data_IF_725540915834
#
_entry.id   IF_725540915834
#
_cell.length_a   1.000
_cell.length_b   1.000
_cell.length_c   1.000
_cell.angle_alpha   90.00
_cell.angle_beta   90.00
_cell.angle_gamma   90.00
#
_symmetry.space_group_name_H-M   'P 1'
#
loop_
_entity.id
_entity.type
_entity.pdbx_description
1 polymer ?
#
# COMPACT_ATOMS: atom_id res chain seq x y z
N UNK A 1 5.13 -24.18 -16.64
CA UNK A 1 4.62 -23.55 -17.58
C UNK A 1 3.03 -23.09 -17.53
N UNK A 2 2.58 -23.09 -16.52
CA UNK A 2 0.85 -22.86 -15.86
C UNK A 2 0.73 -21.58 -15.44
N UNK A 3 1.75 -20.30 -15.45
CA UNK A 3 1.31 -19.07 -15.20
C UNK A 3 1.51 -18.20 -16.47
N UNK A 4 1.75 -18.53 -17.61
CA UNK A 4 1.28 -17.64 -18.64
C UNK A 4 0.25 -17.33 -18.95
N UNK A 5 -0.50 -18.95 -18.91
CA UNK A 5 -2.03 -19.40 -19.73
C UNK A 5 -2.98 -18.30 -18.89
N UNK A 6 -3.44 -17.67 -17.57
CA UNK A 6 -3.91 -17.50 -16.31
C UNK A 6 -3.65 -15.79 -16.83
N UNK A 7 -2.51 -14.96 -17.16
CA UNK A 7 -1.87 -13.68 -17.39
C UNK A 7 -3.28 -13.58 -18.89
N UNK A 8 -2.81 -14.51 -19.98
CA UNK A 8 -3.29 -14.43 -21.43
C UNK A 8 -4.76 -14.36 -21.34
N UNK A 9 -5.11 -15.29 -20.81
CA UNK A 9 -6.96 -15.26 -20.56
C UNK A 9 -7.58 -14.07 -19.89
N UNK A 10 -6.52 -13.66 -18.84
CA UNK A 10 -7.03 -11.71 -18.70
C UNK A 10 -7.27 -11.18 -19.18
N UNK A 11 -6.25 -11.31 -19.92
CA UNK A 11 -5.80 -9.58 -21.02
C UNK A 11 -6.87 -10.06 -22.14
N UNK A 12 -7.28 -10.90 -22.65
CA UNK A 12 -8.46 -11.42 -23.89
C UNK A 12 -9.80 -11.27 -23.11
N UNK A 13 -9.82 -11.61 -21.76
CA UNK A 13 -11.33 -10.69 -21.28
C UNK A 13 -11.34 -9.63 -21.04
N UNK A 14 -10.54 -8.61 -21.04
CA UNK A 14 -10.14 -7.24 -20.84
C UNK A 14 -10.51 -6.68 -22.12
N UNK A 15 -9.74 -7.06 -22.62
CA UNK A 15 -10.09 -6.59 -24.55
C UNK A 15 -11.50 -6.86 -24.64
N UNK A 16 -11.97 -8.04 -24.60
CA UNK A 16 -13.59 -8.48 -25.10
C UNK A 16 -14.36 -7.10 -24.26
N UNK A 17 -14.51 -6.71 -23.30
CA UNK A 17 -14.92 -6.14 -22.36
C UNK A 17 -14.63 -4.11 -22.85
N UNK A 18 -13.86 -4.04 -23.17
CA UNK A 18 -12.81 -2.52 -23.84
C UNK A 18 -13.89 -2.73 -25.51
N UNK A 19 -13.55 -3.85 -25.91
CA UNK A 19 -14.45 -3.54 -27.47
C UNK A 19 -15.69 -3.22 -27.54
N UNK A 20 -16.40 -3.71 -26.67
CA UNK A 20 -18.22 -3.52 -26.84
C UNK A 20 -18.55 -2.50 -27.56
N UNK A 21 -18.22 -1.57 -26.88
CA UNK A 21 -18.39 0.18 -27.70
C UNK A 21 -18.80 0.10 -28.87
N UNK A 22 -17.36 -0.31 -29.61
CA UNK A 22 -17.09 -0.23 -30.65
C UNK A 22 -17.81 -1.54 -31.68
N UNK A 23 -18.62 -2.51 -31.14
CA UNK A 23 -19.01 -3.66 -31.80
C UNK A 23 -20.70 -3.08 -31.63
N UNK A 24 -21.42 -2.14 -30.67
CA UNK A 24 -22.81 -1.68 -30.94
C UNK A 24 -22.99 -0.60 -30.70
N UNK A 25 -21.85 -0.05 -31.23
CA UNK A 25 -21.91 1.82 -31.75
C UNK A 25 -22.17 2.37 -30.80
N UNK A 26 -22.51 4.15 -31.52
CA UNK A 26 -22.41 4.95 -30.58
C UNK A 26 -23.87 5.47 -29.87
N UNK A 27 -24.77 4.44 -30.61
CA UNK A 27 -26.15 4.79 -29.72
C UNK A 27 -26.40 4.06 -28.30
N UNK A 28 -25.91 2.51 -28.91
CA UNK A 28 -26.13 1.79 -27.61
C UNK A 28 -25.05 1.38 -26.66
N UNK A 29 -23.92 2.18 -27.44
CA UNK A 29 -23.09 1.84 -26.20
C UNK A 29 -23.11 3.51 -24.73
N UNK A 30 -24.31 4.35 -24.95
CA UNK A 30 -24.48 5.14 -24.17
C UNK A 30 -25.89 4.02 -23.21
N UNK A 31 -26.60 3.00 -23.94
CA UNK A 31 -27.23 2.67 -23.03
C UNK A 31 -26.69 1.14 -22.36
N UNK A 32 -25.67 0.67 -22.81
CA UNK A 32 -24.99 -0.76 -22.80
C UNK A 32 -23.69 -0.30 -21.72
N UNK A 33 -23.39 -1.14 -21.20
CA UNK A 33 -22.24 -1.71 -20.72
C UNK A 33 -21.37 -2.78 -20.22
N UNK A 34 -20.50 -3.07 -21.25
CA UNK A 34 -19.82 -4.77 -20.87
C UNK A 34 -19.07 -4.75 -19.36
N UNK A 35 -19.47 -5.82 -18.59
CA UNK A 35 -18.70 -5.65 -17.43
C UNK A 35 -18.01 -6.81 -16.79
N UNK A 36 -18.11 -7.61 -17.28
CA UNK A 36 -17.17 -9.01 -17.67
C UNK A 36 -17.43 -10.13 -18.50
N UNK A 37 -16.43 -11.06 -18.79
CA UNK A 37 -16.62 -12.01 -19.43
C UNK A 37 -16.51 -13.22 -18.75
N UNK A 38 -17.28 -13.97 -18.20
CA UNK A 38 -17.20 -15.50 -17.29
C UNK A 38 -17.53 -16.38 -18.60
N UNK A 39 -17.12 -17.67 -18.29
CA UNK A 39 -17.34 -19.20 -19.28
C UNK A 39 -17.62 -18.80 -20.06
N UNK A 40 -17.10 -17.26 -21.01
CA UNK A 40 -16.97 -17.19 -22.70
C UNK A 40 -18.15 -16.50 -22.63
N UNK A 41 -19.22 -16.15 -21.95
CA UNK A 41 -20.56 -15.07 -21.86
C UNK A 41 -19.94 -13.69 -21.19
N UNK A 42 -20.35 -12.76 -22.67
CA UNK A 42 -20.31 -11.30 -22.04
C UNK A 42 -21.45 -11.13 -21.27
N UNK A 43 -21.21 -10.26 -20.40
CA UNK A 43 -22.55 -9.92 -19.63
C UNK A 43 -22.21 -8.44 -19.60
N UNK A 44 -23.56 -7.83 -20.40
CA UNK A 44 -23.70 -6.54 -20.51
C UNK A 44 -24.83 -6.13 -19.65
N UNK A 45 -24.47 -4.88 -18.85
CA UNK A 45 -25.36 -4.09 -18.03
C UNK A 45 -26.58 -3.65 -19.04
N UNK A 46 -27.49 -3.47 -19.32
CA UNK A 46 -28.57 -2.48 -19.93
C UNK A 46 -29.67 -1.43 -18.98
N UNK A 47 -29.62 -0.45 -19.63
CA UNK A 47 -30.58 0.81 -18.57
C UNK A 47 -31.58 0.39 -18.15
N UNK A 48 -32.82 -0.32 -19.17
CA UNK A 48 -33.66 -1.11 -18.86
C UNK A 48 -34.16 -2.57 -19.37
N UNK A 49 -35.03 -2.69 -18.72
CA UNK A 49 -35.78 -4.33 -18.91
C UNK A 49 -36.46 -4.25 -20.67
N UNK A 50 -36.79 -2.78 -21.09
CA UNK A 50 -37.00 -3.26 -22.83
C UNK A 50 -35.84 -3.24 -23.58
N UNK A 51 -34.65 -2.46 -23.40
CA UNK A 51 -33.37 -1.98 -24.10
C UNK A 51 -33.07 -3.59 -23.82
N UNK A 52 -32.72 -4.21 -22.33
CA UNK A 52 -32.72 -6.17 -22.71
C UNK A 52 -33.31 -6.52 -23.54
N UNK A 53 -34.29 -6.80 -23.71
CA UNK A 53 -35.20 -7.63 -24.42
C UNK A 53 -34.76 -7.64 -25.87
N UNK A 54 -34.77 -6.26 -26.11
CA UNK A 54 -34.46 -5.69 -27.54
C UNK A 54 -32.82 -6.09 -28.17
N UNK A 55 -32.32 -5.66 -27.54
CA UNK A 55 -30.62 -6.45 -27.86
C UNK A 55 -30.90 -8.48 -27.76
N UNK A 56 -31.37 -8.98 -26.60
CA UNK A 56 -31.44 -10.14 -26.74
C UNK A 56 -31.64 -10.83 -27.63
N UNK A 57 -32.70 -10.03 -28.82
CA UNK A 57 -33.46 -10.57 -30.13
C UNK A 57 -32.21 -10.28 -30.96
N UNK A 58 -31.34 -9.41 -30.72
CA UNK A 58 -30.58 -9.34 -31.60
C UNK A 58 -29.10 -9.97 -31.20
N UNK A 59 -28.83 -10.66 -29.91
CA UNK A 59 -28.00 -11.62 -29.27
C UNK A 59 -27.01 -12.31 -30.33
N UNK A 60 -27.07 -13.37 -31.39
CA UNK A 60 -26.37 -13.90 -31.98
C UNK A 60 -25.73 -12.73 -33.30
N UNK A 61 -26.38 -11.76 -33.40
CA UNK A 61 -25.50 -10.60 -34.16
C UNK A 61 -24.26 -10.48 -33.63
N UNK A 62 -24.83 -9.83 -32.51
CA UNK A 62 -23.85 -8.95 -31.73
C UNK A 62 -22.27 -10.50 -30.99
N UNK A 63 -22.54 -11.46 -30.76
CA UNK A 63 -22.05 -12.74 -30.88
C UNK A 63 -21.05 -12.50 -32.01
N UNK A 64 -21.61 -12.97 -33.29
CA UNK A 64 -20.71 -12.84 -34.60
C UNK A 64 -19.68 -11.15 -35.04
N UNK A 65 -20.13 -10.28 -34.53
CA UNK A 65 -19.53 -8.94 -34.73
C UNK A 65 -18.43 -9.27 -33.73
N UNK A 66 -18.63 -9.36 -32.18
CA UNK A 66 -17.50 -9.77 -31.67
C UNK A 66 -16.31 -10.23 -31.84
N UNK A 67 -16.82 -12.29 -32.78
CA UNK A 67 -15.80 -13.08 -33.01
C UNK A 67 -14.90 -12.42 -33.67
N UNK A 68 -15.47 -11.28 -34.71
CA UNK A 68 -14.98 -10.82 -35.65
C UNK A 68 -13.94 -9.69 -35.29
N UNK A 69 -14.37 -8.94 -34.11
CA UNK A 69 -12.83 -8.41 -33.45
C UNK A 69 -11.63 -8.67 -32.77
N UNK A 70 -12.37 -10.02 -31.86
CA UNK A 70 -11.99 -10.36 -30.43
C UNK A 70 -11.30 -12.01 -30.94
N UNK A 71 -11.62 -12.40 -31.94
CA UNK A 71 -11.73 -13.75 -32.38
C UNK A 71 -12.92 -14.93 -32.67
N UNK A 72 -12.74 -15.54 -32.98
CA UNK A 72 -13.63 -16.95 -32.51
C UNK A 72 -13.37 -17.75 -31.83
N UNK A 73 -14.60 -18.31 -30.93
CA UNK A 73 -14.55 -18.77 -30.20
C UNK A 73 -14.33 -18.24 -28.61
N UNK A 74 -14.02 -17.20 -28.96
CA UNK A 74 -13.95 -16.07 -27.40
C UNK A 74 -14.60 -15.65 -26.67
N UNK A 75 -15.58 -15.87 -27.51
CA UNK A 75 -17.05 -15.00 -26.97
C UNK A 75 -18.30 -15.88 -27.51
N UNK A 76 -18.93 -16.87 -26.32
CA UNK A 76 -20.03 -17.70 -27.49
C UNK A 76 -21.32 -17.37 -27.16
N UNK A 77 -21.44 -16.75 -25.99
CA UNK A 77 -22.66 -15.90 -25.84
C UNK A 77 -22.21 -14.38 -24.99
N UNK A 78 -23.56 -13.69 -25.15
CA UNK A 78 -24.21 -12.16 -24.61
C UNK A 78 -25.04 -12.43 -23.64
N UNK A 79 -24.93 -12.26 -22.20
CA UNK A 79 -26.12 -12.16 -21.12
C UNK A 79 -26.03 -10.46 -21.39
N UNK A 80 -27.47 -9.88 -21.15
CA UNK A 80 -27.96 -8.95 -21.01
C UNK A 80 -28.92 -8.39 -19.64
N UNK A 81 -28.15 -7.83 -18.63
CA UNK A 81 -28.74 -7.92 -17.52
C UNK A 81 -29.12 -6.22 -16.93
N UNK A 82 -30.78 -6.04 -16.53
CA UNK A 82 -30.94 -4.82 -16.39
C UNK A 82 -29.92 -4.18 -14.98
N UNK A 83 -29.08 -2.75 -15.00
CA UNK A 83 -28.01 -2.62 -14.08
C UNK A 83 -28.32 -0.75 -14.63
N UNK A 84 -27.43 -0.21 -13.33
CA UNK A 84 -27.13 0.93 -13.34
C UNK A 84 -26.15 1.36 -14.35
N UNK A 85 -26.45 1.51 -15.40
CA UNK A 85 -25.77 2.43 -16.83
C UNK A 85 -24.98 3.25 -16.44
N UNK A 86 -24.03 3.91 -16.13
CA UNK A 86 -23.26 5.46 -15.83
C UNK A 86 -22.58 5.67 -16.39
N UNK A 87 -22.92 6.54 -17.76
CA UNK A 87 -21.99 7.10 -18.56
C UNK A 87 -20.81 7.35 -18.01
N UNK A 88 -19.68 6.85 -18.52
CA UNK A 88 -18.48 7.31 -18.17
C UNK A 88 -18.43 9.06 -18.63
N UNK A 89 -19.36 9.47 -19.38
CA UNK A 89 -18.99 10.77 -20.36
C UNK A 89 -19.68 11.94 -19.13
N UNK A 90 -20.33 11.31 -17.81
CA UNK A 90 -20.72 12.65 -16.88
C UNK A 90 -19.89 12.19 -15.31
N UNK A 91 -18.80 11.55 -15.24
CA UNK A 91 -17.78 11.28 -14.30
C UNK A 91 -16.96 13.14 -14.37
N UNK A 92 -17.62 13.25 -12.85
CA UNK A 92 -16.50 14.70 -12.84
C UNK A 92 -15.64 14.01 -13.20
N UNK A 93 -14.84 15.18 -14.53
CA UNK A 93 -13.69 14.68 -14.96
C UNK A 93 -12.51 14.86 -13.51
N UNK A 94 -11.59 14.23 -13.71
CA UNK A 94 -10.20 13.88 -11.99
C UNK A 94 -9.87 15.49 -11.92
N UNK A 95 -9.68 15.66 -11.06
CA UNK A 95 -9.23 17.29 -10.71
C UNK A 95 -7.68 16.99 -11.47
N UNK A 96 -7.52 18.33 -12.02
CA UNK A 96 -6.15 18.10 -12.60
C UNK A 96 -4.69 17.55 -11.26
N UNK A 97 -3.99 17.04 -11.87
CA UNK A 97 -2.79 16.28 -10.81
C UNK A 97 -2.62 17.51 -9.79
N UNK A 98 -1.77 17.48 -8.58
CA UNK A 98 -1.23 18.32 -8.10
C UNK A 98 -0.46 18.71 -8.70
N UNK A 99 0.37 20.23 -8.35
CA UNK A 99 1.35 20.42 -9.05
C UNK A 99 2.30 19.96 -8.05
N UNK A 100 3.89 19.57 -8.97
CA UNK A 100 4.95 19.14 -8.73
C UNK A 100 5.65 20.48 -7.70
N UNK A 101 6.27 20.38 -6.67
CA UNK A 101 7.59 21.25 -6.23
C UNK A 101 8.36 21.03 -6.09
N UNK A 102 9.65 22.27 -6.50
CA UNK A 102 10.99 21.76 -7.18
C UNK A 102 11.14 20.48 -6.08
N UNK A 103 11.36 20.83 -4.57
CA UNK A 103 11.80 19.49 -4.14
C UNK A 103 11.77 18.37 -5.00
N UNK A 104 10.16 17.99 -5.10
CA UNK A 104 9.59 17.37 -5.74
C UNK A 104 10.79 16.83 -7.06
N UNK A 105 10.93 17.73 -7.87
CA UNK A 105 11.63 17.31 -9.18
C UNK A 105 13.08 17.23 -9.21
N UNK A 106 14.00 17.66 -8.03
CA UNK A 106 14.72 16.99 -7.25
C UNK A 106 15.03 15.67 -6.90
N UNK A 107 13.59 15.58 -6.31
CA UNK A 107 13.95 13.84 -5.66
C UNK A 107 13.80 12.81 -6.84
N UNK A 108 12.79 14.03 -8.32
CA UNK A 108 12.64 12.73 -9.32
C UNK A 108 14.06 12.38 -9.97
N UNK A 109 14.44 13.92 -10.39
CA UNK A 109 16.17 14.19 -11.23
C UNK A 109 16.94 12.95 -10.30
N UNK A 110 17.06 12.83 -9.07
CA UNK A 110 17.79 11.84 -8.23
C UNK A 110 17.75 10.54 -8.62
N UNK A 111 15.93 10.15 -8.60
CA UNK A 111 15.68 8.79 -8.70
C UNK A 111 16.11 8.50 -10.37
N UNK A 112 16.15 9.74 -11.17
CA UNK A 112 16.57 8.76 -12.63
C UNK A 112 17.91 8.90 -12.83
N UNK A 113 18.79 9.30 -12.09
CA UNK A 113 20.18 9.74 -12.46
C UNK A 113 21.13 8.52 -12.80
N UNK A 114 20.64 7.19 -12.57
CA UNK A 114 21.51 5.77 -12.77
C UNK A 114 20.37 4.98 -13.54
N UNK A 115 19.32 5.73 -14.30
CA UNK A 115 18.47 5.20 -15.45
C UNK A 115 19.22 5.45 -16.30
N UNK A 116 19.29 4.31 -17.36
CA UNK A 116 20.00 4.57 -18.83
C UNK A 116 19.15 5.52 -19.93
N UNK A 117 19.92 6.26 -20.68
CA UNK A 117 19.47 7.88 -21.22
C UNK A 117 17.76 7.42 -21.61
N UNK A 118 18.14 6.40 -22.73
CA UNK A 118 17.28 6.01 -23.47
C UNK A 118 15.83 5.36 -22.68
N UNK A 119 16.06 5.25 -21.50
CA UNK A 119 15.06 5.53 -20.43
C UNK A 119 14.32 6.47 -19.41
N UNK A 120 14.71 7.45 -19.76
CA UNK A 120 14.93 8.57 -18.68
C UNK A 120 14.15 9.38 -18.56
N UNK A 121 13.39 9.53 -20.12
CA UNK A 121 12.02 10.50 -20.21
C UNK A 121 10.89 9.51 -19.56
N UNK A 122 10.76 8.63 -19.73
CA UNK A 122 9.57 7.13 -19.44
C UNK A 122 10.03 7.38 -17.94
N UNK A 123 11.03 7.04 -17.24
CA UNK A 123 11.13 6.71 -15.77
C UNK A 123 10.81 8.14 -15.48
N UNK A 124 11.33 9.05 -15.56
CA UNK A 124 10.83 10.57 -15.36
C UNK A 124 9.06 10.81 -15.17
N UNK A 125 8.58 10.78 -16.22
CA UNK A 125 6.75 10.43 -16.34
C UNK A 125 6.69 9.44 -14.89
N UNK A 126 7.10 8.42 -15.02
CA UNK A 126 6.45 7.36 -13.91
C UNK A 126 6.69 8.17 -12.57
N UNK A 127 8.12 8.55 -12.66
CA UNK A 127 8.31 8.92 -10.93
C UNK A 127 7.30 10.22 -10.69
N UNK A 128 6.66 11.07 -11.61
CA UNK A 128 6.43 12.02 -11.44
C UNK A 128 4.37 11.59 -11.51
N UNK A 129 4.28 11.18 -11.69
CA UNK A 129 2.62 9.85 -11.80
C UNK A 129 2.57 9.59 -10.18
N UNK A 130 3.91 8.93 -10.07
CA UNK A 130 4.29 8.33 -8.52
C UNK A 130 4.03 9.40 -7.40
N UNK A 131 4.95 10.06 -7.42
CA UNK A 131 4.66 11.51 -6.74
C UNK A 131 3.25 12.35 -6.68
N UNK A 132 3.11 12.49 -7.42
CA UNK A 132 1.18 13.01 -7.63
C UNK A 132 0.42 12.58 -7.24
N UNK A 133 0.75 10.83 -7.27
CA UNK A 133 -0.57 10.08 -6.61
C UNK A 133 0.02 10.14 -5.50
N UNK A 134 0.80 10.06 -5.08
CA UNK A 134 0.77 10.32 -3.35
C UNK A 134 0.37 11.87 -2.88
N UNK A 135 0.64 12.73 -3.02
CA UNK A 135 0.03 14.09 -3.15
C UNK A 135 -1.07 14.05 -2.86
N UNK A 136 -2.33 13.49 -3.95
CA UNK A 136 -3.77 13.40 -3.89
C UNK A 136 -4.22 12.10 -2.74
N UNK A 137 -3.31 11.41 -2.94
CA UNK A 137 -3.55 10.39 -1.32
C UNK A 137 -3.56 10.70 0.21
N UNK A 138 -2.43 11.63 0.17
CA UNK A 138 -2.07 12.96 1.43
C UNK A 138 -3.46 13.67 1.46
N UNK A 139 -4.00 14.12 0.48
CA UNK A 139 -4.92 15.32 0.69
C UNK A 139 -6.09 14.49 1.07
N UNK A 140 -6.60 13.36 0.31
CA UNK A 140 -7.27 12.80 0.70
C UNK A 140 -7.49 12.08 2.06
N UNK A 141 -6.55 12.64 2.74
CA UNK A 141 -6.18 12.03 4.48
C UNK A 141 -5.41 10.57 4.76
N UNK A 142 -5.21 10.11 3.61
CA UNK A 142 -4.16 8.51 3.66
C UNK A 142 -3.18 9.18 4.50
N UNK A 143 -2.43 8.29 5.30
CA UNK A 143 -1.64 8.50 6.49
C UNK A 143 -0.41 7.40 5.99
N UNK A 144 0.94 7.61 6.12
CA UNK A 144 2.04 6.36 5.82
C UNK A 144 2.01 5.43 6.98
N UNK A 145 1.70 4.30 6.44
CA UNK A 145 1.68 3.08 7.34
C UNK A 145 3.33 3.19 8.22
N UNK A 146 3.49 2.65 9.45
CA UNK A 146 4.15 3.06 10.62
C UNK A 146 4.99 1.96 10.25
N UNK A 147 5.24 0.80 9.65
CA UNK A 147 6.13 0.15 9.18
C UNK A 147 6.98 0.49 8.02
N UNK A 148 5.94 0.33 6.84
CA UNK A 148 6.62 0.01 5.46
C UNK A 148 6.20 1.46 4.82
N UNK A 149 5.66 2.40 5.56
CA UNK A 149 5.47 3.84 4.67
C UNK A 149 4.89 4.18 3.79
N UNK A 150 4.12 3.07 3.27
CA UNK A 150 3.41 3.14 2.01
C UNK A 150 1.92 4.03 2.80
N UNK A 151 1.57 4.70 1.81
CA UNK A 151 0.09 5.47 2.04
C UNK A 151 -1.04 4.51 2.36
N UNK A 152 -1.72 4.82 3.37
CA UNK A 152 -3.11 3.77 4.01
C UNK A 152 -4.20 4.55 4.13
N UNK A 153 -5.31 4.53 3.90
CA UNK A 153 -6.31 5.26 4.62
C UNK A 153 -6.85 4.50 6.08
N UNK A 154 -6.10 3.88 6.60
CA UNK A 154 -6.39 3.19 7.74
C UNK A 154 -5.72 3.87 8.34
N UNK A 155 -6.05 3.72 9.85
CA UNK A 155 -5.12 4.07 11.16
C UNK A 155 -3.96 3.10 11.46
N UNK A 156 -2.86 3.17 11.29
CA UNK A 156 -2.16 2.17 12.22
C UNK A 156 -1.40 1.14 10.72
N UNK A 157 -1.13 -0.08 10.36
CA UNK A 157 -0.41 -0.91 9.59
C UNK A 157 -1.63 -0.95 8.26
N UNK A 158 -1.00 -0.58 6.98
CA UNK A 158 -1.74 -1.32 5.85
C UNK A 158 -2.02 -2.36 5.80
N UNK A 159 -2.78 -2.83 4.99
CA UNK A 159 -3.14 -4.44 4.75
C UNK A 159 -2.73 -5.60 4.92
N UNK A 160 -0.90 -5.50 3.96
CA UNK A 160 -0.08 -5.96 3.93
C UNK A 160 0.90 -6.31 5.04
N UNK A 161 0.71 -5.19 5.48
CA UNK A 161 1.55 -5.43 7.06
C UNK A 161 1.30 -5.31 7.66
N UNK A 162 -0.09 -5.43 8.21
CA UNK A 162 -1.09 -6.15 9.03
C UNK A 162 -1.31 -7.62 9.06
N UNK A 163 -1.41 -8.66 8.06
CA UNK A 163 -1.36 -9.55 7.71
C UNK A 163 0.33 -10.40 7.86
N UNK A 164 1.18 -9.39 8.02
CA UNK A 164 1.99 -10.11 8.35
C UNK A 164 2.43 -9.55 9.49
N UNK A 165 1.75 -8.87 10.22
CA UNK A 165 2.31 -8.99 11.61
C UNK A 165 1.79 -10.13 12.38
N UNK A 166 0.39 -11.00 11.79
CA UNK A 166 -0.26 -12.15 12.38
C UNK A 166 0.76 -13.09 12.18
N UNK A 167 1.60 -13.02 11.31
CA UNK A 167 2.31 -14.15 11.35
C UNK A 167 3.34 -14.48 12.78
N UNK A 168 3.63 -15.78 13.05
CA UNK A 168 4.70 -16.10 14.30
C UNK A 168 5.57 -16.25 14.32
N UNK A 169 6.28 -16.02 12.56
CA UNK A 169 7.71 -15.73 12.74
C UNK A 169 7.71 -14.57 13.14
N UNK A 170 6.99 -13.68 12.65
CA UNK A 170 7.50 -12.09 12.42
C UNK A 170 7.39 -11.45 13.75
N UNK A 171 6.20 -12.17 14.55
CA UNK A 171 6.53 -11.83 16.06
C UNK A 171 7.30 -12.21 17.21
N UNK A 172 7.82 -14.03 16.39
CA UNK A 172 9.12 -14.32 17.44
C UNK A 172 10.37 -13.39 17.08
N UNK A 173 10.61 -12.97 15.91
CA UNK A 173 11.51 -11.82 15.92
C UNK A 173 11.74 -10.57 16.45
N UNK A 174 10.11 -10.17 16.45
CA UNK A 174 9.64 -8.95 17.13
C UNK A 174 10.09 -9.14 18.46
N UNK A 175 10.12 -10.34 18.79
CA UNK A 175 10.29 -10.31 20.83
C UNK A 175 11.90 -10.62 20.80
N UNK A 176 12.77 -11.17 19.86
CA UNK A 176 14.11 -10.90 19.75
C UNK A 176 14.45 -9.32 19.66
N UNK A 177 13.68 -8.62 18.62
CA UNK A 177 14.43 -7.10 18.50
C UNK A 177 14.19 -5.99 19.65
N UNK A 178 13.17 -6.92 20.41
CA UNK A 178 12.99 -5.96 22.02
C UNK A 178 14.37 -6.21 23.00
N UNK A 179 14.55 -6.98 22.90
CA UNK A 179 16.05 -7.70 24.02
C UNK A 179 17.16 -7.02 23.20
N UNK A 180 17.80 -7.13 22.00
CA UNK A 180 18.30 -6.57 20.87
C UNK A 180 18.07 -5.90 19.69
N UNK A 181 17.86 -4.20 19.76
CA UNK A 181 17.18 -3.45 18.06
C UNK A 181 18.19 -3.77 17.33
N UNK A 182 19.51 -3.99 17.62
CA UNK A 182 20.66 -4.17 16.69
C UNK A 182 20.18 -4.97 15.28
N UNK A 183 19.52 -6.67 15.84
CA UNK A 183 19.60 -7.31 14.93
C UNK A 183 18.27 -6.75 13.93
N UNK A 184 18.02 -6.11 13.43
CA UNK A 184 16.81 -5.59 12.39
C UNK A 184 17.74 -5.29 11.70
N UNK A 185 19.40 -5.18 11.58
CA UNK A 185 19.87 -4.77 10.47
C UNK A 185 20.61 -6.31 10.45
N UNK A 186 20.41 -7.37 10.79
CA UNK A 186 21.08 -9.12 10.15
C UNK A 186 19.81 -9.55 9.88
N UNK A 187 19.21 -9.48 8.37
CA UNK A 187 18.20 -9.79 7.92
C UNK A 187 18.69 -11.20 7.63
N UNK A 188 19.85 -11.62 7.45
CA UNK A 188 20.89 -12.58 6.76
C UNK A 188 20.61 -13.88 7.91
N UNK A 189 20.40 -13.37 8.97
CA UNK A 189 20.29 -14.49 10.55
C UNK A 189 18.80 -14.98 10.44
N UNK A 190 18.14 -14.36 9.69
CA UNK A 190 16.59 -14.58 9.50
C UNK A 190 15.85 -15.19 8.11
N UNK A 191 16.28 -16.22 7.69
CA UNK A 191 16.41 -16.46 6.24
C UNK A 191 14.59 -16.77 6.03
N UNK A 192 14.31 -17.22 7.09
CA UNK A 192 12.61 -17.29 6.46
C UNK A 192 11.52 -15.88 6.67
N UNK A 193 12.43 -14.61 7.20
CA UNK A 193 12.04 -13.39 6.93
C UNK A 193 12.08 -12.92 5.71
N UNK A 194 11.10 -11.80 5.15
CA UNK A 194 11.17 -10.86 3.68
C UNK A 194 11.88 -9.52 4.27
N UNK A 195 12.54 -8.73 3.90
CA UNK A 195 12.83 -7.57 4.24
C UNK A 195 10.94 -6.74 4.97
N UNK A 196 10.45 -6.97 4.34
CA UNK A 196 8.91 -6.21 4.86
C UNK A 196 8.47 -6.53 6.31
N UNK A 197 8.45 -8.29 6.25
CA UNK A 197 8.15 -8.66 7.51
C UNK A 197 9.39 -8.35 8.27
N UNK A 198 10.78 -8.00 8.28
CA UNK A 198 11.59 -7.26 9.09
C UNK A 198 11.06 -6.25 9.75
N UNK A 199 10.54 -4.98 8.44
CA UNK A 199 10.37 -3.70 9.04
C UNK A 199 8.93 -3.80 9.96
N UNK A 200 8.22 -4.61 9.63
CA UNK A 200 6.77 -5.10 10.62
C UNK A 200 7.22 -5.58 12.01
N UNK A 201 8.42 -6.73 12.08
CA UNK A 201 8.94 -7.10 13.53
C UNK A 201 9.53 -5.65 14.05
N UNK A 202 10.09 -4.90 13.55
CA UNK A 202 10.96 -3.53 14.27
C UNK A 202 9.81 -2.44 14.80
N UNK A 203 8.56 -2.80 13.87
CA UNK A 203 7.57 -1.94 14.25
C UNK A 203 6.59 -2.60 15.58
N UNK A 204 6.13 -3.83 15.48
CA UNK A 204 5.91 -4.40 16.82
C UNK A 204 7.12 -4.10 17.64
N UNK A 205 8.38 -4.47 18.07
CA UNK A 205 9.33 -4.44 18.76
C UNK A 205 9.08 -3.09 19.14
N UNK A 206 8.77 -1.69 18.74
CA UNK A 206 8.79 -0.37 18.75
C UNK A 206 7.99 -0.13 19.69
N UNK A 207 6.43 -0.80 19.24
CA UNK A 207 5.23 -0.62 20.08
C UNK A 207 5.29 -1.00 21.43
N UNK A 208 5.70 -2.29 21.74
CA UNK A 208 6.07 -3.30 23.01
C UNK A 208 7.29 -2.37 23.49
N UNK A 209 8.31 -1.96 23.34
CA UNK A 209 9.22 -1.46 23.79
C UNK A 209 8.66 -0.03 24.37
N UNK A 210 8.16 0.59 23.61
CA UNK A 210 7.68 2.15 24.32
C UNK A 210 5.98 1.76 25.25
N UNK A 211 5.87 0.81 25.33
CA UNK A 211 4.75 0.32 26.65
C UNK A 211 5.90 0.34 27.68
N UNK A 212 6.33 -0.54 27.57
CA UNK A 212 7.73 -1.10 28.46
C UNK A 212 8.35 0.13 28.97
N UNK A 213 8.90 1.12 28.19
CA UNK A 213 9.23 2.30 28.67
C UNK A 213 8.13 3.04 29.43
N UNK A 214 6.86 3.26 29.37
CA UNK A 214 5.87 3.54 29.63
C UNK A 214 5.59 3.17 31.57
N UNK A 215 6.05 1.93 31.38
CA UNK A 215 5.58 1.18 32.68
C UNK A 215 7.32 1.57 33.46
N UNK A 216 8.22 1.01 32.70
CA UNK A 216 9.48 1.53 33.90
C UNK A 216 9.54 2.92 34.59
N UNK A 217 9.01 3.86 33.47
CA UNK A 217 8.72 5.72 33.88
C UNK A 217 7.80 5.79 35.20
N UNK A 218 6.51 4.69 35.06
CA UNK A 218 5.69 4.85 36.36
C UNK A 218 6.32 4.07 37.82
N UNK A 219 7.09 3.34 37.23
CA UNK A 219 7.81 2.58 38.66
C UNK A 219 8.92 3.63 39.08
N UNK A 220 9.83 4.32 38.25
CA UNK A 220 10.70 5.00 38.59
C UNK A 220 9.92 6.00 39.26
N UNK A 221 8.77 6.85 39.26
CA UNK A 221 8.49 7.88 39.40
C UNK A 221 8.20 7.53 41.47
N UNK A 222 6.89 6.49 41.37
CA UNK A 222 7.06 5.95 42.11
C UNK A 222 7.99 5.23 43.10
N UNK A 223 9.00 5.11 42.78
CA UNK A 223 10.47 4.66 43.62
C UNK A 223 11.66 5.87 44.17
N UNK A 224 10.36 7.03 44.21
CA UNK A 224 11.16 8.23 43.50
C UNK A 224 13.18 8.14 43.53
N UNK A 225 13.06 7.45 42.08
CA UNK A 225 14.17 7.90 41.55
C UNK A 225 14.74 6.59 41.82
N UNK A 226 14.82 5.95 42.13
CA UNK A 226 15.64 4.15 42.00
C UNK A 226 17.03 3.83 41.39
N UNK A 227 18.00 4.05 41.53
CA UNK A 227 19.36 3.89 40.20
C UNK A 227 19.30 2.56 39.44
N UNK A 228 18.89 1.73 39.65
CA UNK A 228 18.10 0.44 38.86
C UNK A 228 17.18 0.63 37.91
N UNK A 229 16.12 1.14 38.16
CA UNK A 229 15.06 1.68 36.94
C UNK A 229 15.81 2.86 36.67
N UNK A 230 16.54 3.37 36.79
CA UNK A 230 16.90 4.72 35.92
C UNK A 230 18.07 3.85 34.40
N UNK A 231 18.55 3.06 35.43
CA UNK A 231 19.47 2.05 33.86
C UNK A 231 18.82 1.70 32.90
N UNK A 232 17.28 1.02 33.65
CA UNK A 232 16.61 0.19 32.57
C UNK A 232 15.29 1.07 31.93
N UNK A 233 14.97 2.46 32.68
CA UNK A 233 14.56 3.68 31.56
C UNK A 233 15.60 4.00 30.51
N UNK A 234 16.51 3.98 30.93
CA UNK A 234 17.85 4.85 29.55
C UNK A 234 18.07 3.39 28.71
N UNK A 235 18.07 1.96 29.10
CA UNK A 235 17.98 0.64 28.49
C UNK A 235 16.97 1.08 27.30
N UNK A 236 15.75 1.06 27.83
CA UNK A 236 14.60 0.78 27.15
C UNK A 236 14.58 2.17 26.16
N UNK A 237 14.96 3.12 26.73
CA UNK A 237 14.56 4.47 26.25
C UNK A 237 15.53 4.76 24.58
N UNK A 238 16.66 3.58 24.63
CA UNK A 238 18.10 3.60 23.78
C UNK A 238 17.21 2.70 22.52
N UNK A 239 16.44 1.70 22.91
CA UNK A 239 15.83 0.97 22.41
C UNK A 239 14.84 1.29 21.49
N UNK A 240 13.86 2.05 22.11
CA UNK A 240 12.98 2.60 21.49
C UNK A 240 13.33 3.81 20.05
N UNK A 241 14.16 4.21 20.91
CA UNK A 241 15.06 5.06 19.46
C UNK A 241 15.65 4.31 18.52
N UNK A 242 16.46 3.51 18.46
CA UNK A 242 16.93 2.77 17.70
C UNK A 242 15.62 2.01 16.47
N UNK A 243 14.89 1.59 17.19
CA UNK A 243 13.85 0.84 16.26
C UNK A 243 13.19 1.79 15.51
N UNK A 244 12.75 2.95 16.26
CA UNK A 244 11.95 4.14 15.44
C UNK A 244 12.67 4.78 14.63
N UNK A 245 14.06 5.07 14.73
CA UNK A 245 14.94 5.61 13.97
C UNK A 245 15.41 4.70 12.84
N UNK A 246 15.42 3.45 13.14
CA UNK A 246 16.31 2.37 12.07
C UNK A 246 17.91 2.78 12.50
N UNK A 247 18.54 2.92 13.73
CA UNK A 247 20.07 3.51 14.09
C UNK A 247 20.18 2.72 14.75
N UNK A 248 21.57 1.94 14.82
CA UNK A 248 22.26 1.07 16.02
C UNK A 248 22.37 1.75 17.36
N UNK A 249 22.05 1.06 18.20
CA UNK A 249 22.09 1.44 19.41
C UNK A 249 23.02 2.43 19.82
N UNK A 250 24.60 1.43 19.35
CA UNK A 250 25.75 2.34 19.63
C UNK A 250 25.78 4.02 19.16
N UNK A 251 24.99 4.23 18.48
CA UNK A 251 25.28 5.75 17.34
C UNK A 251 24.03 6.64 18.68
N UNK A 252 23.26 6.26 19.45
CA UNK A 252 22.31 6.68 19.90
C UNK A 252 23.15 7.48 21.50
N UNK A 253 22.94 8.72 21.26
CA UNK A 253 23.44 9.55 22.50
C UNK A 253 22.55 10.64 23.08
N UNK A 254 22.71 11.32 24.13
CA UNK A 254 22.17 12.11 24.76
C UNK A 254 21.91 12.93 23.67
N UNK A 255 22.01 13.53 23.06
CA UNK A 255 21.35 14.43 22.05
C UNK A 255 20.56 13.83 21.38
N UNK A 256 20.33 12.86 21.16
CA UNK A 256 18.57 11.99 20.23
C UNK A 256 17.64 12.37 21.82
N UNK A 257 18.37 12.44 23.18
CA UNK A 257 17.13 12.27 23.74
C UNK A 257 15.64 13.20 23.88
N UNK A 258 16.12 14.22 22.91
CA UNK A 258 15.36 15.38 22.69
C UNK A 258 14.03 14.75 22.02
N UNK A 259 14.06 13.78 21.27
CA UNK A 259 13.30 13.07 20.85
C UNK A 259 12.26 12.01 21.65
N UNK A 260 12.73 12.05 22.91
CA UNK A 260 11.85 11.30 23.57
C UNK A 260 10.54 12.20 24.25
N UNK A 261 9.62 11.47 24.88
CA UNK A 261 8.53 12.42 26.00
C UNK A 261 9.05 12.99 26.79
N UNK A 262 9.15 14.44 26.94
CA UNK A 262 9.45 14.72 27.82
C UNK A 262 9.52 14.43 29.20
N UNK A 263 8.51 13.21 29.50
CA UNK A 263 8.00 12.85 31.02
C UNK A 263 9.68 11.45 31.25
N UNK A 264 9.83 11.37 29.98
CA UNK A 264 11.45 10.32 29.91
C UNK A 264 12.77 11.32 29.97
N UNK A 265 12.36 12.28 29.17
CA UNK A 265 13.24 13.26 29.41
C UNK A 265 14.10 13.98 30.58
N UNK A 266 12.72 14.27 31.36
CA UNK A 266 13.11 14.74 32.66
C UNK A 266 13.21 13.56 33.89
N UNK A 267 12.77 12.87 33.71
CA UNK A 267 13.47 11.32 34.33
C UNK A 267 14.81 10.60 34.41
N UNK A 268 15.21 10.94 33.35
CA UNK A 268 16.87 10.41 32.67
C UNK A 268 17.92 11.25 33.51
N UNK A 269 17.15 13.03 33.25
CA UNK A 269 18.29 14.06 33.59
C UNK A 269 18.56 14.19 35.26
N UNK A 270 17.19 13.57 36.23
CA UNK A 270 17.40 13.42 37.16
C UNK A 270 18.32 12.80 38.32
N UNK A 271 19.71 13.58 38.66
CA UNK A 271 20.83 12.91 39.09
C UNK A 271 20.37 12.05 40.51
N UNK A 272 20.59 10.86 40.07
CA UNK A 272 20.48 9.97 41.98
C UNK A 272 21.12 10.20 42.64
N UNK A 273 21.16 11.11 43.49
CA UNK A 273 21.60 11.26 44.94
C UNK A 273 21.73 9.44 45.70
N UNK A 274 22.78 9.69 45.75
CA UNK A 274 23.03 8.79 46.76
C UNK A 274 23.50 9.29 47.94
#
# INVERSE_FOLDING_TARGET
>A
MMRRQGIQGGVERARAVAVWPQVVGPQLSKMTRARAVQDKVLVVEVQDSVVAHHLSLQRNKFVQKMAEVVGPGKIEDIKFVVGTVHNQTDAPKPPPPPKLTSRDLETVEHLIEEVPEHFRETARKAAEAVLQSKKIRSQKGFKPCPACRSLTDRNGLCLPCRDLSLSTQVQAVAKKLQANPDLQFELSRFPFLTEDGMKVAAHLAFEEVKKQLSDVLLEFIQSKGESTLQKMLQERAYAMLALEYAQPVESINRKWWKKLPDAVQHALKVETHF
#
